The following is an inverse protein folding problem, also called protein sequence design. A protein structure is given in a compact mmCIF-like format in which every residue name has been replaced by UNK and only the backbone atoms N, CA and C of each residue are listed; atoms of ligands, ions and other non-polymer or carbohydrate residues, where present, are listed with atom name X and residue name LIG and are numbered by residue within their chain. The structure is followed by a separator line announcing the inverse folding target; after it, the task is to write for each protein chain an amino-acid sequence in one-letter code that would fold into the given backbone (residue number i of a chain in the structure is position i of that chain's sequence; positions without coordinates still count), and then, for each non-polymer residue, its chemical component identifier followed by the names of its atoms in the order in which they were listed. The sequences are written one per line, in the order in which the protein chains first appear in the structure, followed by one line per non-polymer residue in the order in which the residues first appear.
data_IF_460796592459
#
_entry.id   IF_460796592459
#
_cell.length_a   1.000
_cell.length_b   1.000
_cell.length_c   1.000
_cell.angle_alpha   90.00
_cell.angle_beta   90.00
_cell.angle_gamma   90.00
#
_symmetry.space_group_name_H-M   'P 1'
#
loop_
_entity.id
_entity.type
_entity.pdbx_description
1 polymer ?
#
# COMPACT_ATOMS: atom_id res chain seq x y z
N UNK A 1 -22.49 -31.86 47.13
CA UNK A 1 -22.59 -32.02 45.96
C UNK A 1 -23.60 -32.47 44.85
N UNK A 2 -24.82 -31.71 45.09
CA UNK A 2 -25.99 -31.32 44.30
C UNK A 2 -26.93 -30.12 44.51
N UNK A 3 -27.34 -29.39 43.24
CA UNK A 3 -27.97 -27.85 43.54
C UNK A 3 -26.76 -27.27 42.43
N UNK A 4 -25.92 -27.31 41.25
CA UNK A 4 -25.86 -26.07 40.17
C UNK A 4 -26.53 -27.01 38.92
N UNK A 5 -26.86 -27.65 38.26
CA UNK A 5 -27.34 -27.54 37.19
C UNK A 5 -28.54 -26.85 36.66
N UNK A 6 -29.55 -26.64 37.50
CA UNK A 6 -30.81 -26.13 36.92
C UNK A 6 -30.67 -24.98 36.77
N UNK A 7 -29.88 -23.53 36.88
CA UNK A 7 -29.96 -22.71 36.69
C UNK A 7 -29.84 -21.89 35.13
N UNK A 8 -28.64 -22.87 34.44
CA UNK A 8 -28.39 -22.43 33.25
C UNK A 8 -29.35 -23.15 31.99
N UNK A 9 -30.73 -23.80 32.67
CA UNK A 9 -31.33 -24.46 31.13
C UNK A 9 -32.47 -23.32 31.12
N UNK A 10 -32.86 -22.39 32.23
CA UNK A 10 -33.73 -21.17 32.45
C UNK A 10 -33.74 -20.36 31.39
N UNK A 11 -32.02 -19.93 31.16
CA UNK A 11 -31.74 -18.74 30.70
C UNK A 11 -31.86 -19.01 28.67
N UNK A 12 -31.84 -20.06 28.47
CA UNK A 12 -31.82 -20.08 27.39
C UNK A 12 -32.93 -20.59 26.92
N UNK A 13 -33.69 -20.86 27.52
CA UNK A 13 -35.68 -20.42 27.32
C UNK A 13 -36.27 -19.15 26.75
N UNK A 14 -36.05 -18.26 27.59
CA UNK A 14 -36.20 -16.95 27.54
C UNK A 14 -35.52 -16.42 26.42
N UNK A 15 -34.87 -16.58 25.53
CA UNK A 15 -34.34 -16.29 24.41
C UNK A 15 -34.90 -16.23 23.41
N UNK A 16 -35.36 -18.09 23.29
CA UNK A 16 -36.29 -18.39 22.26
C UNK A 16 -37.19 -18.40 21.82
N UNK A 17 -37.95 -17.33 22.95
CA UNK A 17 -39.48 -17.18 23.19
C UNK A 17 -39.28 -15.51 22.21
N UNK A 18 -38.79 -14.67 22.24
CA UNK A 18 -38.70 -13.26 21.70
C UNK A 18 -38.36 -12.90 20.21
N UNK A 19 -38.50 -13.95 19.38
CA UNK A 19 -38.04 -14.19 17.84
C UNK A 19 -39.52 -14.49 17.12
N UNK A 20 -40.50 -15.22 17.87
CA UNK A 20 -42.16 -15.63 17.65
C UNK A 20 -42.84 -14.10 17.29
N UNK A 21 -42.42 -13.52 17.18
CA UNK A 21 -42.97 -12.00 16.04
C UNK A 21 -42.22 -11.76 14.73
N UNK A 22 -42.79 -12.28 14.16
CA UNK A 22 -42.48 -11.96 12.37
C UNK A 22 -43.36 -11.46 12.24
N UNK A 23 -43.39 -10.16 12.73
CA UNK A 23 -44.03 -9.22 11.32
C UNK A 23 -43.92 -9.79 10.25
N UNK A 24 -44.92 -10.13 9.37
CA UNK A 24 -44.22 -9.97 8.02
C UNK A 24 -44.25 -8.70 7.35
N UNK A 25 -43.15 -8.25 6.88
CA UNK A 25 -42.51 -7.27 6.24
C UNK A 25 -43.46 -7.18 4.79
N UNK A 26 -44.29 -6.19 4.67
CA UNK A 26 -45.10 -6.21 3.80
C UNK A 26 -44.94 -6.02 2.61
N UNK A 27 -44.97 -6.91 1.88
CA UNK A 27 -44.12 -6.89 0.24
C UNK A 27 -44.62 -5.98 -0.40
N UNK A 28 -43.78 -4.50 -0.74
CA UNK A 28 -43.54 -3.84 -1.34
C UNK A 28 -44.10 -3.98 -2.82
N UNK A 29 -45.71 -3.53 -2.92
CA UNK A 29 -46.44 -4.10 -4.45
C UNK A 29 -45.99 -2.34 -5.40
N UNK A 30 -45.01 -2.87 -6.22
CA UNK A 30 -44.36 -2.44 -7.28
C UNK A 30 -45.45 -1.26 -8.36
N UNK A 31 -46.54 -1.66 -8.42
CA UNK A 31 -47.56 -1.50 -9.05
C UNK A 31 -47.88 -0.25 -8.26
N UNK A 32 -48.56 -0.08 -7.25
CA UNK A 32 -49.09 1.03 -6.89
C UNK A 32 -47.79 2.48 -6.82
N UNK A 33 -47.84 3.75 -7.31
CA UNK A 33 -47.69 4.39 -6.95
C UNK A 33 -48.15 5.12 -5.87
N UNK A 34 -47.35 5.03 -5.13
CA UNK A 34 -47.41 5.87 -3.24
C UNK A 34 -47.24 7.20 -3.70
N UNK A 35 -47.96 8.22 -3.26
CA UNK A 35 -47.29 9.46 -3.22
C UNK A 35 -46.00 9.67 -2.36
N UNK A 36 -45.47 10.24 -3.21
CA UNK A 36 -43.41 10.30 -2.88
C UNK A 36 -44.00 11.69 -1.57
N UNK A 37 -43.84 11.26 -0.60
CA UNK A 37 -43.87 12.27 0.84
C UNK A 37 -42.10 12.38 0.97
N UNK A 38 -41.84 13.09 0.73
CA UNK A 38 -39.79 13.52 1.22
C UNK A 38 -39.59 12.82 2.03
N UNK A 39 -40.44 12.36 3.13
CA UNK A 39 -39.85 11.93 4.93
C UNK A 39 -39.78 10.46 4.77
N UNK A 40 -40.41 9.54 4.01
CA UNK A 40 -40.35 7.75 3.56
C UNK A 40 -38.96 8.01 3.20
N UNK A 41 -39.02 8.60 2.52
CA UNK A 41 -37.43 8.21 1.04
C UNK A 41 -35.93 8.52 2.20
N UNK A 42 -36.17 8.96 3.42
CA UNK A 42 -35.08 9.21 3.89
C UNK A 42 -34.70 8.15 4.75
N UNK A 43 -35.64 7.44 5.55
CA UNK A 43 -35.90 5.90 6.44
C UNK A 43 -35.12 4.80 5.48
N UNK A 44 -35.79 5.21 4.29
CA UNK A 44 -35.06 4.21 3.71
C UNK A 44 -33.90 3.67 2.61
N UNK A 45 -33.56 5.53 2.52
CA UNK A 45 -31.98 5.86 1.92
C UNK A 45 -31.11 5.48 2.87
N UNK A 46 -31.63 6.00 4.33
CA UNK A 46 -30.76 5.53 5.96
C UNK A 46 -30.67 4.29 6.20
N UNK A 47 -31.71 3.44 5.79
CA UNK A 47 -31.11 1.76 6.02
C UNK A 47 -30.31 1.52 4.87
N UNK A 48 -30.26 1.38 3.73
CA UNK A 48 -30.03 1.37 2.57
C UNK A 48 -28.20 1.63 2.66
N UNK A 49 -28.04 2.61 3.39
CA UNK A 49 -27.19 3.26 3.72
C UNK A 49 -26.29 2.05 4.65
N UNK A 50 -27.07 1.96 5.75
CA UNK A 50 -26.28 1.15 6.63
C UNK A 50 -26.18 -0.29 6.28
N UNK A 51 -26.92 -1.16 5.36
CA UNK A 51 -27.06 -2.25 4.82
C UNK A 51 -25.74 -2.42 4.18
N UNK A 52 -25.43 -1.04 3.30
CA UNK A 52 -24.19 -1.11 2.46
C UNK A 52 -23.05 -1.00 3.16
N UNK A 53 -23.13 -0.05 4.22
CA UNK A 53 -21.85 0.33 5.10
C UNK A 53 -21.63 -1.36 5.61
N UNK A 54 -22.30 -1.79 6.41
CA UNK A 54 -22.32 -3.67 6.76
C UNK A 54 -21.93 -4.39 6.02
N UNK A 55 -22.47 -4.35 4.65
CA UNK A 55 -21.84 -4.86 3.83
C UNK A 55 -19.93 -4.38 3.53
N UNK A 56 -19.75 -3.64 3.39
CA UNK A 56 -18.67 -3.46 2.62
C UNK A 56 -17.50 -3.23 4.44
N UNK A 57 -18.29 -3.18 5.61
CA UNK A 57 -17.18 -2.88 6.90
C UNK A 57 -17.21 -4.93 7.36
N UNK A 58 -17.79 -5.54 6.68
CA UNK A 58 -17.45 -6.79 6.94
C UNK A 58 -16.76 -8.23 6.11
N UNK A 59 -15.93 -8.44 6.56
CA UNK A 59 -15.06 -9.56 5.66
C UNK A 59 -15.37 -10.65 4.85
N UNK A 60 -15.43 -11.24 4.28
CA UNK A 60 -15.90 -12.68 3.44
C UNK A 60 -15.27 -13.63 4.45
N UNK A 61 -16.03 -15.02 4.53
CA UNK A 61 -15.88 -16.11 4.63
C UNK A 61 -14.31 -16.22 4.92
N UNK A 62 -13.42 -17.27 5.69
CA UNK A 62 -12.38 -18.15 5.20
C UNK A 62 -13.07 -18.61 4.03
N UNK A 63 -11.65 -18.85 3.14
CA UNK A 63 -12.15 -19.41 1.54
C UNK A 63 -13.04 -18.37 0.90
N UNK A 64 -13.71 -17.52 1.06
CA UNK A 64 -14.75 -17.09 0.30
C UNK A 64 -14.07 -15.86 -0.40
N UNK A 65 -13.64 -15.46 -1.66
CA UNK A 65 -13.39 -14.30 -2.55
C UNK A 65 -14.35 -13.09 -2.54
N UNK A 66 -14.02 -11.90 -2.49
CA UNK A 66 -15.04 -10.76 -2.75
C UNK A 66 -13.68 -9.43 -3.42
N UNK A 67 -14.40 -9.55 -4.75
CA UNK A 67 -13.88 -8.20 -5.40
C UNK A 67 -13.83 -6.65 -4.72
N UNK A 68 -13.38 -5.65 -5.26
CA UNK A 68 -13.42 -4.51 -5.03
C UNK A 68 -13.05 -3.96 -5.95
N UNK A 69 -13.81 -2.94 -6.42
CA UNK A 69 -13.58 -2.13 -7.77
C UNK A 69 -13.74 -0.79 -7.25
N UNK A 70 -12.75 0.22 -8.37
CA UNK A 70 -13.42 1.76 -7.88
C UNK A 70 -12.41 2.94 -8.17
N UNK A 71 -11.82 3.76 -8.21
CA UNK A 71 -11.64 4.61 -8.03
C UNK A 71 -11.19 5.24 -7.12
N UNK A 72 -9.76 5.47 -6.23
CA UNK A 72 -9.12 6.57 -5.52
C UNK A 72 -8.36 7.56 -5.77
N UNK A 73 -8.57 8.81 -6.10
CA UNK A 73 -7.73 9.97 -6.03
C UNK A 73 -6.94 9.50 -7.75
N UNK A 74 -7.78 9.08 -8.66
CA UNK A 74 -6.88 8.56 -9.86
C UNK A 74 -6.49 7.06 -9.96
N UNK A 75 -6.28 6.43 -8.87
CA UNK A 75 -6.00 5.15 -8.90
C UNK A 75 -7.07 4.20 -8.73
N UNK A 76 -6.70 3.24 -9.35
CA UNK A 76 -7.45 2.41 -9.91
C UNK A 76 -7.61 1.10 -9.20
N UNK A 77 -8.33 1.03 -7.81
CA UNK A 77 -8.75 -0.31 -6.98
C UNK A 77 -9.48 -0.99 -7.37
N UNK A 78 -8.63 -1.97 -8.71
CA UNK A 78 -8.98 -3.49 -8.89
C UNK A 78 -8.62 -4.52 -7.87
N UNK A 79 -9.15 -5.09 -7.00
CA UNK A 79 -8.92 -6.32 -6.62
C UNK A 79 -9.25 -7.11 -5.97
N UNK A 80 -9.37 -8.52 -5.70
CA UNK A 80 -9.53 -9.56 -4.67
C UNK A 80 -9.03 -9.84 -3.54
N UNK A 81 -9.94 -10.02 -2.82
CA UNK A 81 -9.73 -10.22 -1.01
C UNK A 81 -10.12 -11.48 -0.82
N UNK A 82 -9.10 -12.43 -0.24
CA UNK A 82 -9.57 -14.07 0.41
C UNK A 82 -8.72 -14.01 1.59
N UNK A 83 -9.85 -14.06 2.41
CA UNK A 83 -9.03 -14.60 3.58
C UNK A 83 -8.62 -16.36 4.03
N UNK A 84 -7.45 -16.58 3.95
CA UNK A 84 -6.78 -17.98 4.08
C UNK A 84 -7.07 -18.59 5.37
N UNK A 85 -6.90 -17.37 6.24
CA UNK A 85 -7.05 -17.90 7.86
C UNK A 85 -7.39 -16.67 8.58
N UNK A 86 -7.94 -16.92 9.63
CA UNK A 86 -7.75 -15.50 10.89
C UNK A 86 -7.12 -14.32 10.93
N UNK A 87 -5.63 -14.98 10.16
CA UNK A 87 -4.28 -13.99 10.53
C UNK A 87 -3.86 -14.13 9.19
N UNK A 88 -4.44 -14.28 7.71
CA UNK A 88 -3.60 -14.44 6.57
C UNK A 88 -5.09 -14.28 5.76
N UNK A 89 -4.66 -13.06 4.83
CA UNK A 89 -5.05 -12.40 3.63
C UNK A 89 -4.62 -12.40 2.76
N UNK A 90 -5.18 -13.41 1.38
CA UNK A 90 -4.85 -12.92 -0.24
C UNK A 90 -5.29 -11.93 -0.87
N UNK A 91 -4.62 -11.13 -1.25
CA UNK A 91 -4.69 -9.87 -2.27
C UNK A 91 -4.87 -10.14 -3.81
N UNK A 92 -4.96 -10.78 -4.50
CA UNK A 92 -5.01 -10.69 -5.67
C UNK A 92 -5.17 -9.91 -6.76
N UNK A 93 -4.51 -9.59 -7.98
CA UNK A 93 -5.28 -8.88 -8.61
C UNK A 93 -4.92 -9.46 -9.95
N UNK A 94 -5.80 -8.73 -11.41
CA UNK A 94 -5.79 -9.22 -12.38
C UNK A 94 -4.87 -8.14 -13.05
N UNK A 95 -3.39 -8.72 -13.03
CA UNK A 95 -2.56 -7.80 -14.02
C UNK A 95 -2.34 -7.85 -15.43
N UNK A 96 -2.32 -7.13 -16.20
CA UNK A 96 -1.67 -7.27 -17.91
C UNK A 96 -0.52 -6.80 -17.81
N UNK A 97 0.58 -7.13 -18.43
CA UNK A 97 1.73 -5.99 -18.52
C UNK A 97 1.82 -6.04 -19.47
N UNK A 98 2.52 -4.82 -20.18
CA UNK A 98 3.03 -4.92 -21.89
C UNK A 98 4.24 -5.62 -22.11
N UNK A 99 5.45 -5.44 -20.64
CA UNK A 99 6.44 -6.30 -20.70
C UNK A 99 6.32 -7.46 -20.03
N UNK A 100 6.32 -8.56 -20.46
CA UNK A 100 6.69 -10.24 -19.80
C UNK A 100 7.40 -9.74 -18.75
N UNK A 101 8.91 -9.55 -18.98
CA UNK A 101 9.45 -9.37 -17.69
C UNK A 101 9.25 -8.29 -16.72
N UNK A 102 9.06 -7.46 -16.61
CA UNK A 102 8.07 -6.74 -15.68
C UNK A 102 6.92 -7.75 -15.10
N UNK A 103 6.14 -8.41 -15.47
CA UNK A 103 5.34 -9.37 -14.83
C UNK A 103 5.48 -10.12 -14.14
N UNK A 104 6.62 -10.78 -14.59
CA UNK A 104 7.56 -12.10 -14.05
C UNK A 104 8.36 -11.53 -13.06
N UNK A 105 9.00 -10.38 -13.13
CA UNK A 105 9.59 -9.32 -11.97
C UNK A 105 8.60 -9.74 -10.43
N UNK A 106 6.99 -8.92 -11.24
CA UNK A 106 6.39 -8.10 -9.73
C UNK A 106 6.00 -9.61 -9.59
N UNK A 107 5.52 -10.91 -9.83
CA UNK A 107 5.10 -11.62 -9.36
C UNK A 107 6.11 -12.52 -8.30
N UNK A 108 7.62 -12.85 -8.70
CA UNK A 108 8.69 -13.28 -8.26
C UNK A 108 8.88 -11.94 -6.88
N UNK A 109 8.72 -10.73 -7.04
CA UNK A 109 8.16 -9.61 -6.25
C UNK A 109 7.60 -9.91 -4.98
N UNK A 110 6.24 -10.23 -5.18
CA UNK A 110 5.23 -10.47 -4.38
C UNK A 110 5.84 -11.83 -3.47
N UNK A 111 5.97 -12.99 -4.12
CA UNK A 111 6.68 -14.12 -3.47
C UNK A 111 7.70 -14.09 -2.65
N UNK A 112 8.44 -12.90 -3.24
CA UNK A 112 9.34 -12.34 -1.99
C UNK A 112 9.30 -12.13 -0.54
N UNK A 113 8.33 -11.19 -0.98
CA UNK A 113 7.73 -10.21 0.12
C UNK A 113 6.81 -10.62 1.31
N UNK A 114 5.99 -11.51 1.03
CA UNK A 114 4.71 -11.82 0.98
C UNK A 114 4.95 -12.16 2.74
N UNK A 115 6.38 -13.16 2.85
CA UNK A 115 6.38 -13.46 4.10
C UNK A 115 6.90 -12.49 5.49
N UNK A 116 6.83 -10.86 4.77
CA UNK A 116 7.53 -10.31 5.34
C UNK A 116 6.12 -9.04 5.62
N UNK A 117 5.19 -9.08 4.84
CA UNK A 117 4.05 -7.93 4.60
C UNK A 117 3.11 -8.72 5.63
N UNK A 118 3.38 -8.03 6.77
CA UNK A 118 2.50 -8.35 8.37
C UNK A 118 2.52 -7.22 9.45
N UNK A 119 1.32 -6.72 9.62
CA UNK A 119 0.85 -5.67 10.89
C UNK A 119 1.32 -6.21 12.01
N UNK A 120 1.48 -5.34 13.10
CA UNK A 120 1.47 -5.91 14.49
C UNK A 120 1.12 -6.37 15.53
N UNK A 121 -0.57 -6.45 15.11
CA UNK A 121 -1.60 -7.82 14.93
C UNK A 121 -0.91 -8.86 14.71
N UNK A 122 0.45 -8.91 13.76
CA UNK A 122 0.79 -10.83 13.05
C UNK A 122 -0.24 -10.81 12.05
N UNK A 123 -1.27 -10.06 11.73
CA UNK A 123 -2.03 -10.10 10.46
C UNK A 123 -0.85 -10.18 8.97
N UNK A 124 -1.22 -10.91 8.33
CA UNK A 124 -0.15 -11.16 7.26
C UNK A 124 -1.25 -11.39 5.72
N UNK A 125 -0.76 -9.69 4.80
CA UNK A 125 -1.02 -9.71 3.33
C UNK A 125 -0.30 -10.12 2.70
N UNK A 126 -0.64 -11.45 1.54
CA UNK A 126 -0.38 -11.88 0.39
C UNK A 126 -0.48 -11.44 -0.66
N UNK A 127 0.04 -10.57 -1.84
CA UNK A 127 0.03 -10.29 -2.62
C UNK A 127 0.30 -11.18 -3.82
N UNK A 128 -0.44 -11.30 -4.94
CA UNK A 128 -0.59 -12.17 -5.84
C UNK A 128 -0.96 -11.70 -7.47
N UNK A 129 -0.29 -11.79 -8.48
CA UNK A 129 -0.65 -11.84 -9.82
C UNK A 129 -2.00 -13.30 -10.19
N UNK A 130 -3.62 -13.09 -10.16
CA UNK A 130 -4.01 -14.24 -10.20
C UNK A 130 -4.11 -14.93 -11.72
N UNK A 131 -3.47 -16.01 -11.98
CA UNK A 131 -3.69 -16.52 -13.10
C UNK A 131 -4.81 -16.88 -14.26
N UNK A 132 -4.84 -17.06 -15.26
CA UNK A 132 -6.57 -17.00 -16.27
C UNK A 132 -7.41 -18.51 -15.63
N UNK A 133 -6.43 -19.12 -15.27
CA UNK A 133 -7.37 -20.55 -14.03
C UNK A 133 -7.45 -20.07 -12.78
N UNK A 134 -7.05 -19.55 -12.47
CA UNK A 134 -7.90 -18.67 -11.19
C UNK A 134 -8.88 -17.67 -11.14
N UNK A 135 -8.62 -17.18 -12.07
CA UNK A 135 -9.98 -16.25 -12.17
C UNK A 135 -10.97 -16.28 -13.36
N UNK A 136 -10.92 -17.87 -13.73
CA UNK A 136 -11.96 -18.53 -13.98
C UNK A 136 -12.74 -19.17 -13.14
N UNK A 137 -11.94 -19.66 -11.98
CA UNK A 137 -12.74 -20.19 -11.01
C UNK A 137 -13.31 -19.39 -10.19
N UNK A 138 -13.55 -17.99 -10.22
CA UNK A 138 -14.51 -17.22 -9.61
C UNK A 138 -15.32 -16.71 -10.31
N UNK A 139 -16.38 -16.47 -9.24
CA UNK A 139 -17.47 -16.16 -9.66
C UNK A 139 -17.60 -14.71 -10.35
N UNK A 140 -18.21 -13.96 -11.82
CA UNK A 140 -18.08 -13.19 -12.43
C UNK A 140 -17.85 -12.11 -11.66
N UNK A 141 -18.44 -11.44 -10.85
CA UNK A 141 -18.84 -10.93 -9.80
C UNK A 141 -17.78 -10.43 -8.57
N UNK A 142 -17.34 -11.52 -8.07
CA UNK A 142 -16.06 -11.73 -7.71
C UNK A 142 -14.74 -11.66 -8.44
N UNK A 143 -14.56 -11.36 -9.72
CA UNK A 143 -13.50 -11.05 -10.53
C UNK A 143 -13.14 -10.18 -10.75
N UNK A 144 -11.93 -9.34 -10.29
CA UNK A 144 -11.30 -8.23 -10.34
C UNK A 144 -11.01 -7.72 -11.51
N UNK A 145 -11.49 -6.82 -12.24
CA UNK A 145 -10.80 -6.02 -13.38
C UNK A 145 -9.62 -6.13 -14.04
N UNK A 146 -9.50 -6.32 -15.10
CA UNK A 146 -7.47 -6.28 -15.61
C UNK A 146 -7.36 -5.11 -15.60
N UNK A 147 -6.09 -4.88 -14.83
CA UNK A 147 -5.55 -3.18 -15.20
C UNK A 147 -4.25 -3.70 -15.90
N UNK A 148 -3.97 -3.15 -17.10
CA UNK A 148 -2.97 -3.04 -18.01
C UNK A 148 -2.04 -2.32 -17.39
N UNK A 149 -0.58 -2.69 -17.39
CA UNK A 149 0.38 -2.13 -16.52
C UNK A 149 0.90 -1.50 -17.96
N UNK A 150 1.53 -0.38 -18.03
CA UNK A 150 2.74 0.08 -19.15
C UNK A 150 3.55 -0.17 -18.73
N UNK A 151 5.16 -0.19 -19.29
CA UNK A 151 6.41 0.04 -19.46
C UNK A 151 7.05 1.23 -19.88
N UNK A 152 7.06 2.30 -19.40
CA UNK A 152 7.37 3.58 -20.27
C UNK A 152 8.81 4.43 -19.33
N UNK A 153 9.86 4.63 -20.27
CA UNK A 153 10.39 4.82 -19.10
C UNK A 153 10.54 6.49 -19.09
N UNK A 154 10.34 6.78 -20.41
CA UNK A 154 10.16 8.23 -20.63
C UNK A 154 8.90 9.32 -20.23
N UNK A 155 7.71 8.50 -19.16
CA UNK A 155 6.66 9.05 -18.90
C UNK A 155 7.16 8.66 -17.20
N UNK A 156 6.26 9.78 -16.63
CA UNK A 156 6.82 9.40 -14.99
C UNK A 156 6.34 8.16 -14.62
N UNK A 157 7.25 7.45 -13.18
CA UNK A 157 6.70 6.28 -13.09
C UNK A 157 5.40 6.54 -12.02
N UNK A 158 4.89 5.61 -12.07
CA UNK A 158 3.35 5.47 -11.30
C UNK A 158 2.64 3.68 -11.11
N UNK A 159 1.47 3.71 -10.16
CA UNK A 159 0.99 2.57 -9.96
C UNK A 159 0.02 2.01 -12.10
N UNK A 160 0.28 3.40 -12.52
CA UNK A 160 -0.20 2.75 -13.70
C UNK A 160 1.25 2.45 -14.76
N UNK A 161 2.20 2.86 -14.79
CA UNK A 161 2.98 3.19 -15.58
C UNK A 161 4.86 2.68 -14.28
N UNK A 162 4.58 1.41 -14.83
CA UNK A 162 6.47 0.94 -14.39
C UNK A 162 7.32 0.78 -15.11
N UNK A 163 8.50 1.72 -14.66
CA UNK A 163 9.62 1.26 -15.43
C UNK A 163 10.32 0.04 -15.45
N UNK A 164 11.15 -0.61 -16.26
CA UNK A 164 11.80 -1.58 -16.77
C UNK A 164 12.51 -2.05 -15.48
N UNK A 165 12.97 -1.09 -14.69
CA UNK A 165 14.05 -0.91 -13.77
C UNK A 165 13.83 -0.52 -12.42
N UNK A 166 11.99 -1.01 -12.36
CA UNK A 166 11.74 -1.09 -11.00
C UNK A 166 12.49 -2.00 -9.85
N UNK A 167 12.32 -1.72 -9.40
CA UNK A 167 12.99 -2.69 -8.06
C UNK A 167 11.53 -3.01 -7.15
N UNK A 168 12.14 -4.05 -6.78
CA UNK A 168 10.71 -4.83 -5.90
C UNK A 168 10.17 -3.89 -5.08
N UNK A 169 10.97 -2.53 -4.42
CA UNK A 169 10.91 -1.66 -3.13
C UNK A 169 9.84 -1.14 -3.53
N UNK A 170 10.12 -0.36 -5.17
CA UNK A 170 8.91 0.85 -5.76
C UNK A 170 7.60 -0.21 -6.17
N UNK A 171 8.10 -1.73 -6.70
CA UNK A 171 7.04 -2.43 -7.37
C UNK A 171 5.99 -2.98 -5.74
N UNK A 172 6.37 -3.01 -4.78
CA UNK A 172 5.35 -2.76 -3.88
C UNK A 172 5.08 -1.64 -3.31
N UNK A 173 5.46 -0.79 -3.46
CA UNK A 173 5.00 0.77 -2.88
C UNK A 173 3.69 1.31 -4.59
N UNK A 174 3.91 0.89 -5.17
CA UNK A 174 2.52 1.07 -6.30
C UNK A 174 1.58 0.44 -5.96
N UNK A 175 2.06 -1.08 -5.80
CA UNK A 175 1.15 -1.85 -5.50
C UNK A 175 0.10 -1.75 -4.29
N UNK A 176 1.00 -0.91 -3.48
CA UNK A 176 0.23 -0.22 -1.99
C UNK A 176 -1.23 0.82 -2.43
N UNK A 177 -0.73 1.60 -3.48
CA UNK A 177 -1.76 2.59 -4.17
C UNK A 177 -3.23 1.53 -4.40
N UNK A 178 -2.69 0.37 -5.46
CA UNK A 178 -3.82 -0.15 -5.80
C UNK A 178 -4.64 -0.86 -4.78
N UNK A 179 -4.49 -1.26 -3.16
CA UNK A 179 -5.38 -0.95 -2.41
C UNK A 179 -5.85 -0.47 -1.46
N UNK A 180 -5.33 0.98 -1.82
CA UNK A 180 -6.43 2.48 -1.33
C UNK A 180 -4.96 2.62 -0.67
N UNK A 181 -4.05 2.55 -0.12
CA UNK A 181 -2.85 3.23 0.34
C UNK A 181 -2.47 4.79 -0.41
N UNK A 182 -1.62 5.38 0.57
CA UNK A 182 -1.43 7.21 -0.29
C UNK A 182 -0.15 7.02 0.23
N UNK A 183 0.45 7.74 -0.20
CA UNK A 183 2.20 8.79 -0.01
C UNK A 183 1.57 9.10 1.37
N UNK A 184 2.87 9.28 2.09
CA UNK A 184 2.79 10.24 3.40
C UNK A 184 3.92 11.10 3.23
N UNK A 185 4.69 11.81 1.98
CA UNK A 185 5.33 12.67 2.09
C UNK A 185 4.96 13.82 1.46
N UNK A 186 5.51 15.26 2.20
CA UNK A 186 4.87 16.19 1.40
C UNK A 186 5.51 16.69 0.04
N UNK A 187 4.56 15.95 -1.14
CA UNK A 187 5.44 16.19 -2.82
C UNK A 187 5.04 17.71 -3.06
N UNK A 188 6.85 18.19 -2.45
CA UNK A 188 7.14 19.50 -2.75
C UNK A 188 7.72 19.50 -3.76
N UNK A 189 8.20 18.58 -4.27
CA UNK A 189 8.53 18.37 -5.79
C UNK A 189 7.92 19.41 -7.20
N UNK A 190 6.13 19.05 -6.79
CA UNK A 190 5.59 19.66 -7.88
C UNK A 190 5.10 20.85 -7.79
N UNK A 191 6.06 21.86 -7.74
CA UNK A 191 6.26 23.43 -8.13
C UNK A 191 6.21 24.73 -8.97
N UNK A 192 5.05 24.95 -9.53
CA UNK A 192 5.54 26.43 -10.31
C UNK A 192 6.41 27.33 -9.37
N UNK A 193 6.93 28.17 -10.58
CA UNK A 193 7.66 29.51 -9.50
C UNK A 193 7.04 30.19 -10.35
N UNK A 194 6.84 30.89 -9.63
CA UNK A 194 6.62 32.33 -10.28
C UNK A 194 6.60 33.50 -10.16
N UNK A 195 7.27 34.65 -10.51
CA UNK A 195 7.45 35.48 -10.82
C UNK A 195 6.31 36.79 -10.85
N UNK A 196 6.15 37.42 -9.98
CA UNK A 196 5.53 38.76 -9.59
C UNK A 196 5.65 39.84 -10.01
N UNK A 197 5.13 41.19 -10.50
CA UNK A 197 5.55 42.13 -10.63
C UNK A 197 5.29 42.84 -9.18
N UNK A 198 6.00 44.07 -8.81
CA UNK A 198 5.85 45.07 -7.51
C UNK A 198 4.08 45.45 -7.57
N UNK A 199 3.19 44.87 -8.05
CA UNK A 199 2.06 45.18 -7.93
C UNK A 199 1.15 43.85 -7.83
N UNK A 200 2.03 43.08 -7.79
CA UNK A 200 1.57 41.34 -7.40
C UNK A 200 1.04 40.68 -8.46
N UNK A 201 0.90 41.10 -9.76
CA UNK A 201 0.76 40.69 -11.07
C UNK A 201 1.71 39.62 -11.34
N UNK A 202 1.19 38.37 -11.73
CA UNK A 202 1.99 37.31 -12.74
C UNK A 202 2.62 37.59 -13.48
N UNK A 203 3.88 38.12 -13.50
CA UNK A 203 4.68 38.79 -14.79
C UNK A 203 5.37 37.13 -15.86
N UNK A 204 5.76 36.24 -14.93
CA UNK A 204 6.55 34.91 -15.38
C UNK A 204 5.54 33.78 -14.93
N UNK A 205 4.99 32.95 -15.38
CA UNK A 205 5.42 31.05 -14.61
C UNK A 205 6.03 30.45 -15.47
N UNK A 206 7.24 29.67 -14.85
CA UNK A 206 7.58 28.36 -14.90
C UNK A 206 6.82 27.09 -14.17
N UNK A 207 6.38 26.29 -15.14
CA UNK A 207 5.29 25.15 -14.72
C UNK A 207 6.44 24.07 -14.03
N UNK A 208 5.72 23.16 -13.45
CA UNK A 208 6.30 22.29 -12.45
C UNK A 208 7.45 21.38 -13.78
N UNK A 209 6.33 20.59 -14.45
CA UNK A 209 6.69 20.24 -16.04
C UNK A 209 7.98 20.15 -16.42
N UNK A 210 8.28 21.76 -16.60
CA UNK A 210 9.71 22.14 -17.06
C UNK A 210 10.41 22.14 -16.26
N UNK A 211 10.08 22.46 -14.75
CA UNK A 211 10.80 22.07 -13.39
C UNK A 211 11.54 20.83 -13.19
N UNK A 212 10.63 19.71 -13.47
CA UNK A 212 11.13 18.57 -13.62
C UNK A 212 12.12 17.92 -14.52
N UNK A 213 12.51 18.75 -15.68
CA UNK A 213 13.15 18.53 -16.70
C UNK A 213 14.67 19.08 -16.20
N UNK A 214 14.60 20.41 -15.01
CA UNK A 214 16.14 20.94 -15.12
C UNK A 214 16.73 19.98 -14.55
N UNK A 215 17.77 20.62 -14.25
CA UNK A 215 18.66 19.61 -13.47
C UNK A 215 18.65 20.02 -12.45
N UNK A 216 19.60 19.16 -11.04
CA UNK A 216 19.50 19.33 -9.80
C UNK A 216 20.28 20.79 -9.29
N UNK A 217 21.40 21.71 -10.48
CA UNK A 217 21.81 22.85 -10.47
C UNK A 217 21.04 23.83 -10.82
N UNK A 218 20.00 24.28 -11.96
CA UNK A 218 18.85 24.52 -12.10
C UNK A 218 18.66 24.80 -11.40
N UNK A 219 17.94 23.70 -10.91
CA UNK A 219 16.40 23.45 -9.74
C UNK A 219 16.93 24.29 -8.59
N UNK A 220 18.35 24.57 -7.90
CA UNK A 220 19.01 25.14 -6.68
C UNK A 220 19.33 26.60 -7.15
N UNK A 221 19.86 26.99 -8.48
CA UNK A 221 19.73 28.13 -8.88
C UNK A 221 18.37 28.99 -8.72
N UNK A 222 17.45 28.16 -9.63
CA UNK A 222 16.13 28.59 -9.10
C UNK A 222 14.89 28.79 -7.96
N UNK A 223 15.54 28.02 -7.12
CA UNK A 223 15.15 28.07 -5.17
C UNK A 223 15.98 28.99 -4.51
N UNK A 224 17.02 29.39 -5.09
CA UNK A 224 18.04 30.50 -4.88
C UNK A 224 17.43 32.19 -5.51
N UNK A 225 16.41 31.88 -5.84
CA UNK A 225 16.32 33.16 -7.12
C UNK A 225 15.00 33.65 -6.24
N UNK A 226 15.12 35.35 -5.43
CA UNK A 226 14.51 35.67 -4.55
C UNK A 226 13.04 36.84 -5.66
N UNK A 227 13.18 36.27 -6.75
CA UNK A 227 12.65 36.68 -7.68
C UNK A 227 11.21 36.29 -7.64
N UNK A 228 11.43 34.84 -7.08
CA UNK A 228 10.23 33.31 -7.90
C UNK A 228 9.98 33.26 -6.39
N UNK A 229 8.15 33.31 -6.60
CA UNK A 229 8.09 32.43 -5.49
C UNK A 229 7.37 31.09 -5.80
N UNK A 230 7.65 30.24 -4.66
CA UNK A 230 7.24 28.73 -4.99
C UNK A 230 5.84 28.85 -5.14
N UNK A 231 5.23 28.09 -6.43
CA UNK A 231 3.66 27.85 -5.93
C UNK A 231 3.28 26.15 -6.18
N UNK A 232 3.13 25.52 -4.66
CA UNK A 232 3.16 24.45 -4.92
C UNK A 232 1.63 23.82 -6.29
N UNK A 233 1.19 22.70 -6.55
CA UNK A 233 0.34 22.76 -7.38
C UNK A 233 -0.71 21.54 -6.79
N UNK A 234 -0.39 20.29 -6.20
CA UNK A 234 -0.83 19.45 -5.88
C UNK A 234 -0.35 18.93 -4.40
N UNK A 235 -1.06 18.17 -3.87
CA UNK A 235 -0.57 17.44 -3.06
C UNK A 235 0.28 17.40 -1.67
N UNK A 236 -0.21 18.61 -0.78
CA UNK A 236 0.96 19.81 0.13
C UNK A 236 0.22 18.92 1.74
N UNK A 237 -0.98 18.78 1.66
CA UNK A 237 -1.31 17.85 2.93
C UNK A 237 -1.21 17.30 3.19
N UNK A 238 -0.69 16.04 2.55
CA UNK A 238 -0.20 14.63 3.52
C UNK A 238 -0.18 14.45 4.29
N UNK A 239 -0.57 13.55 4.69
CA UNK A 239 0.15 13.31 6.33
C UNK A 239 1.74 12.66 5.88
N UNK A 240 2.30 13.51 6.91
CA UNK A 240 3.96 13.05 7.15
C UNK A 240 4.15 12.39 8.38
N UNK A 241 4.00 11.01 8.43
CA UNK A 241 4.78 10.81 9.80
C UNK A 241 6.09 10.84 9.60
N UNK A 242 6.95 11.27 11.08
CA UNK A 242 8.45 11.28 11.21
C UNK A 242 8.67 10.14 11.06
N UNK A 243 8.00 8.72 11.60
CA UNK A 243 8.77 7.58 11.37
C UNK A 243 8.55 7.05 9.85
N UNK A 244 9.93 6.62 9.47
CA UNK A 244 9.83 5.70 7.76
C UNK A 244 8.98 5.10 7.90
N UNK A 245 8.18 4.90 6.56
CA UNK A 245 7.06 3.76 6.21
C UNK A 245 7.19 3.34 4.74
N UNK A 246 6.48 2.56 4.24
CA UNK A 246 6.68 1.81 2.90
C UNK A 246 6.11 3.04 1.99
N UNK A 247 4.99 3.92 2.55
CA UNK A 247 4.26 4.83 1.54
C UNK A 247 5.09 6.19 2.22
N UNK A 248 6.01 6.40 2.77
CA UNK A 248 6.60 7.47 3.01
C UNK A 248 8.72 7.64 2.17
N UNK A 249 8.93 6.53 2.80
CA UNK A 249 10.76 6.14 2.59
C UNK A 249 10.88 4.95 2.18
N UNK A 250 10.40 4.50 0.92
CA UNK A 250 10.14 3.36 0.38
C UNK A 250 11.09 2.32 0.59
N UNK A 251 12.33 3.08 0.14
CA UNK A 251 14.02 2.60 -0.06
C UNK A 251 15.00 2.67 0.96
N UNK A 252 14.22 3.57 2.32
CA UNK A 252 14.87 3.34 3.29
C UNK A 252 14.07 2.36 4.46
N UNK A 253 13.16 2.21 4.12
CA UNK A 253 11.97 1.48 5.27
C UNK A 253 12.40 0.13 4.48
N UNK A 254 12.20 -0.67 3.41
CA UNK A 254 12.79 -1.72 3.00
C UNK A 254 13.59 -2.46 3.11
N UNK A 255 14.83 -1.25 2.93
CA UNK A 255 16.44 -1.97 3.27
C UNK A 255 16.44 -2.55 4.40
N UNK A 256 15.80 -1.98 5.30
CA UNK A 256 16.12 -2.84 7.15
C UNK A 256 14.62 -4.01 6.77
N UNK A 257 13.76 -3.98 6.54
CA UNK A 257 12.56 -5.20 6.75
C UNK A 257 12.78 -6.09 5.52
N UNK A 258 13.45 -5.80 4.57
CA UNK A 258 13.49 -7.21 3.52
C UNK A 258 14.85 -7.57 3.37
N UNK A 259 15.12 -8.84 3.15
CA UNK A 259 16.80 -9.29 2.89
C UNK A 259 17.25 -8.41 1.43
N UNK A 260 18.54 -8.51 1.74
CA UNK A 260 19.19 -7.65 0.39
C UNK A 260 20.01 -8.77 0.24
N UNK A 261 20.40 -8.83 -1.10
CA UNK A 261 22.19 -9.39 -1.71
C UNK A 261 22.89 -8.69 -2.01
N UNK A 262 23.80 -9.42 -1.48
CA UNK A 262 25.40 -8.28 -1.85
C UNK A 262 26.07 -9.15 -2.87
N UNK A 263 26.90 -8.77 -3.72
CA UNK A 263 27.80 -9.41 -4.55
C UNK A 263 28.82 -8.90 -4.40
N UNK A 264 29.88 -10.39 -3.83
CA UNK A 264 31.24 -10.19 -3.33
C UNK A 264 31.86 -10.86 -4.38
N UNK A 265 33.15 -9.96 -5.13
CA UNK A 265 33.92 -10.49 -5.68
C UNK A 265 35.00 -11.44 -4.82
N UNK A 266 35.11 -13.10 -5.57
CA UNK A 266 35.79 -13.89 -5.12
C UNK A 266 36.62 -14.35 -6.07
N UNK A 267 37.14 -15.74 -5.24
CA UNK A 267 38.30 -16.53 -6.05
C UNK A 267 38.10 -17.81 -5.69
N UNK A 268 38.20 -19.22 -6.34
CA UNK A 268 38.80 -20.26 -5.83
C UNK A 268 37.85 -20.23 -4.26
N UNK A 269 38.57 -21.44 -3.27
CA UNK A 269 37.68 -21.48 -1.58
C UNK A 269 37.37 -20.13 -0.93
N UNK A 270 37.78 -19.34 -1.66
CA UNK A 270 37.04 -17.85 -0.87
C UNK A 270 35.07 -17.39 -1.55
N UNK A 271 35.10 -18.29 -2.35
CA UNK A 271 33.56 -18.26 -2.98
C UNK A 271 32.76 -19.54 -2.64
N UNK A 272 33.09 -20.52 -1.70
CA UNK A 272 33.01 -21.51 -1.56
C UNK A 272 32.29 -21.19 0.38
N UNK A 273 33.14 -20.26 0.82
CA UNK A 273 33.30 -19.87 2.18
C UNK A 273 32.20 -18.78 2.06
N UNK A 274 32.36 -18.00 0.39
CA UNK A 274 31.02 -16.86 0.90
C UNK A 274 29.81 -17.55 0.82
N UNK A 275 29.24 -18.21 0.16
CA UNK A 275 28.24 -18.81 0.01
C UNK A 275 27.39 -20.07 1.09
N UNK A 276 28.21 -20.71 1.37
CA UNK A 276 28.26 -21.10 2.73
C UNK A 276 27.99 -20.53 4.23
N UNK A 277 28.62 -19.33 4.33
CA UNK A 277 27.96 -18.46 4.82
C UNK A 277 27.25 -17.51 4.94
N UNK A 278 26.45 -17.93 3.79
CA UNK A 278 25.57 -16.71 3.37
C UNK A 278 24.15 -16.43 4.06
N UNK A 279 23.54 -16.94 5.21
CA UNK A 279 22.57 -17.10 5.95
C UNK A 279 22.51 -17.04 7.25
N UNK A 280 24.29 -16.17 7.97
CA UNK A 280 24.38 -16.64 9.10
C UNK A 280 24.64 -15.66 10.55
N UNK A 281 24.64 -14.22 9.84
CA UNK A 281 25.15 -13.84 11.11
C UNK A 281 24.39 -11.60 10.67
N UNK A 282 23.66 -11.30 11.27
CA UNK A 282 23.20 -10.07 11.19
C UNK A 282 24.13 -8.85 11.26
N UNK A 283 25.20 -9.08 11.68
CA UNK A 283 26.18 -8.10 12.17
C UNK A 283 27.59 -8.04 12.08
N UNK A 284 27.43 -7.14 10.65
CA UNK A 284 28.53 -6.98 9.95
C UNK A 284 28.10 -5.55 8.85
N UNK A 285 28.74 -4.57 8.73
CA UNK A 285 28.87 -3.60 7.78
C UNK A 285 29.02 -3.99 6.48
N UNK A 286 28.68 -3.11 5.58
CA UNK A 286 28.65 -3.91 4.15
C UNK A 286 29.93 -4.59 4.08
N UNK A 287 31.08 -3.84 4.45
CA UNK A 287 32.68 -4.53 4.19
C UNK A 287 33.04 -5.55 4.73
N UNK A 288 32.38 -5.82 6.17
CA UNK A 288 33.00 -6.95 6.46
C UNK A 288 32.11 -8.39 6.11
N UNK A 289 30.89 -8.05 5.39
CA UNK A 289 30.47 -9.21 4.80
C UNK A 289 31.39 -10.10 3.57
N UNK A 290 31.82 -8.80 2.44
CA UNK A 290 32.60 -9.69 1.84
C UNK A 290 34.17 -9.93 2.61
N UNK A 291 34.82 -9.19 3.43
CA UNK A 291 36.24 -9.64 3.88
C UNK A 291 36.38 -10.79 4.58
N UNK A 292 35.95 -11.93 4.05
CA UNK A 292 36.03 -13.37 4.03
C UNK A 292 37.63 -13.80 3.87
N UNK A 293 38.27 -14.26 4.84
CA UNK A 293 40.17 -14.70 4.14
C UNK A 293 40.02 -14.98 3.41
N UNK A 294 41.00 -14.17 2.35
CA UNK A 294 41.21 -14.75 0.76
C UNK A 294 40.11 -13.91 -0.33
N UNK A 295 39.14 -13.38 0.10
CA UNK A 295 38.27 -12.54 -0.47
C UNK A 295 39.27 -10.99 -1.06
N UNK A 296 38.73 -10.73 -1.79
CA UNK A 296 39.03 -9.63 -2.29
C UNK A 296 39.04 -8.49 -1.55
N UNK A 297 39.71 -7.65 -0.75
CA UNK A 297 39.28 -6.56 -0.17
C UNK A 297 38.41 -5.39 -1.14
N UNK A 298 37.16 -5.27 -1.45
CA UNK A 298 36.92 -4.06 -2.35
C UNK A 298 36.33 -3.34 -1.97
N UNK A 299 36.26 -1.71 -2.00
CA UNK A 299 35.11 -1.21 -1.92
C UNK A 299 33.88 -1.11 -2.52
N UNK A 300 34.04 -2.46 -3.23
CA UNK A 300 32.92 -2.27 -4.63
C UNK A 300 31.84 -3.87 -4.72
N UNK A 301 31.52 -3.66 -2.83
CA UNK A 301 30.60 -4.48 -2.89
C UNK A 301 28.88 -4.15 -3.40
N UNK A 302 28.50 -4.37 -3.95
CA UNK A 302 27.00 -4.12 -4.91
C UNK A 302 26.09 -4.68 -3.90
N UNK A 303 25.28 -3.95 -3.29
CA UNK A 303 23.68 -4.26 -2.91
C UNK A 303 22.73 -4.35 -3.67
N UNK A 304 21.66 -5.22 -3.96
CA UNK A 304 20.85 -5.27 -4.45
C UNK A 304 19.31 -5.78 -3.20
N UNK A 305 18.35 -5.20 -3.98
CA UNK A 305 16.87 -5.13 -3.23
C UNK A 305 16.77 -6.84 -3.67
N UNK A 306 16.54 -7.48 -4.47
CA UNK A 306 16.52 -9.13 -4.98
C UNK A 306 17.58 -9.98 -5.62
N UNK A 307 17.20 -11.04 -5.63
CA UNK A 307 18.17 -11.71 -6.28
C UNK A 307 18.50 -11.34 -8.34
N UNK A 308 16.98 -10.77 -8.85
CA UNK A 308 16.89 -10.63 -9.87
C UNK A 308 17.67 -9.27 -10.42
N UNK A 309 17.80 -8.34 -9.82
CA UNK A 309 18.72 -7.22 -9.72
C UNK A 309 20.03 -7.17 -10.41
N UNK A 310 20.63 -8.43 -9.68
CA UNK A 310 21.73 -8.96 -9.98
C UNK A 310 21.55 -9.01 -11.57
N UNK A 311 22.98 -9.03 -11.62
CA UNK A 311 23.27 -9.38 -13.37
C UNK A 311 23.91 -10.52 -13.51
N UNK A 312 23.81 -10.75 -15.10
CA UNK A 312 24.52 -12.43 -15.13
C UNK A 312 26.10 -12.48 -14.61
N UNK A 313 26.36 -13.38 -13.21
CA UNK A 313 27.29 -13.15 -12.93
C UNK A 313 28.09 -14.22 -13.19
N UNK A 314 29.25 -14.28 -13.21
CA UNK A 314 30.01 -15.84 -12.91
C UNK A 314 30.21 -16.07 -11.94
N UNK A 315 30.23 -17.34 -11.33
CA UNK A 315 29.37 -18.15 -10.14
C UNK A 315 31.23 -18.80 -10.18
N UNK A 316 32.39 -18.70 -10.36
CA UNK A 316 33.94 -18.58 -10.77
C UNK A 316 34.32 -17.22 -10.12
N UNK A 317 33.45 -15.85 -9.94
CA UNK A 317 34.43 -15.34 -9.73
C UNK A 317 33.80 -13.80 -8.65
N UNK A 318 32.28 -14.80 -8.30
CA UNK A 318 31.48 -13.54 -7.53
C UNK A 318 30.57 -14.81 -6.92
N UNK A 319 30.32 -13.97 -5.32
CA UNK A 319 29.19 -15.14 -4.36
C UNK A 319 27.82 -14.27 -4.19
N UNK A 320 27.10 -14.50 -4.27
CA UNK A 320 25.88 -13.86 -3.93
C UNK A 320 25.70 -13.89 -2.48
N UNK A 321 25.45 -12.96 -1.68
CA UNK A 321 24.84 -13.27 0.36
C UNK A 321 23.52 -12.57 0.21
N UNK A 322 22.82 -13.11 1.07
CA UNK A 322 21.70 -12.75 1.23
C UNK A 322 21.98 -12.22 2.78
N UNK A 323 21.52 -11.13 2.85
CA UNK A 323 21.34 -10.17 4.80
C UNK A 323 19.74 -10.37 4.72
N UNK A 324 19.95 -11.29 6.02
CA UNK A 324 18.52 -11.02 6.63
C UNK A 324 18.37 -9.69 6.62
N UNK A 325 16.72 -9.61 7.25
CA UNK A 325 16.49 -7.94 7.57
C UNK A 325 17.04 -7.55 8.99
N UNK A 326 17.40 -6.38 9.00
CA UNK A 326 17.73 -6.11 10.01
C UNK A 326 17.36 -5.72 11.24
N UNK A 327 15.64 -5.72 11.41
CA UNK A 327 14.41 -5.50 11.88
C UNK A 327 13.60 -6.79 11.41
N UNK A 328 12.86 -7.24 12.92
CA UNK A 328 11.67 -7.92 12.59
C UNK A 328 10.41 -7.08 12.94
N UNK A 329 10.33 -5.52 12.63
CA UNK A 329 9.67 -5.24 12.87
C UNK A 329 8.52 -4.97 11.55
N UNK A 330 6.90 -4.57 11.92
CA UNK A 330 6.20 -5.46 10.66
C UNK A 330 6.42 -4.11 9.31
N UNK A 331 6.43 -4.27 8.42
CA UNK A 331 6.40 -3.88 7.32
C UNK A 331 4.97 -2.79 6.92
N UNK A 332 3.85 -3.72 7.35
CA UNK A 332 2.48 -2.73 7.53
C UNK A 332 2.34 -2.20 8.59
N UNK A 333 1.78 -1.00 8.74
CA UNK A 333 1.11 0.08 10.11
C UNK A 333 -0.50 -0.92 10.04
N UNK A 334 -1.12 -1.26 11.47
CA UNK A 334 -2.43 -1.57 11.41
C UNK A 334 -3.71 -0.84 10.90
N UNK A 335 -3.66 0.42 10.72
CA UNK A 335 -4.23 1.39 9.47
C UNK A 335 -3.74 1.13 7.78
N UNK A 336 -3.02 0.42 7.71
CA UNK A 336 -2.78 -0.44 5.90
C UNK A 336 -4.08 -1.63 5.90
N UNK A 337 -3.56 -2.36 7.36
CA UNK A 337 -4.04 -3.55 6.76
C UNK A 337 -5.44 -3.19 6.98
N UNK A 338 -6.53 -2.75 7.90
CA UNK A 338 -7.43 -2.41 7.72
C UNK A 338 -8.36 -1.27 6.92
N UNK A 339 -7.69 -1.05 5.91
CA UNK A 339 -7.81 -0.25 4.83
C UNK A 339 -7.71 -1.01 3.40
N UNK A 340 -6.80 -1.69 3.95
CA UNK A 340 -6.64 -3.06 2.49
C UNK A 340 -7.66 -3.99 2.57
N UNK A 341 -8.28 -4.75 3.98
CA UNK A 341 -9.37 -5.25 4.42
C UNK A 341 -10.76 -4.78 4.17
N UNK A 342 -10.56 -4.03 4.30
CA UNK A 342 -12.16 -2.94 4.49
C UNK A 342 -12.19 -1.95 3.42
N UNK A 343 -11.63 -1.40 2.43
CA UNK A 343 -11.34 -0.68 1.75
C UNK A 343 -12.37 0.56 1.16
N UNK A 344 -13.89 0.00 1.27
CA UNK A 344 -14.95 0.75 1.45
C UNK A 344 -15.69 1.02 2.72
N UNK A 345 -14.79 0.90 3.70
CA UNK A 345 -15.41 1.10 5.11
C UNK A 345 -14.33 2.10 6.06
N UNK A 346 -15.20 3.31 5.64
CA UNK A 346 -13.83 4.30 6.36
C UNK A 346 -13.76 4.02 7.69
N UNK A 347 -14.81 3.76 8.69
CA UNK A 347 -15.04 3.38 9.84
C UNK A 347 -13.95 2.50 10.73
N UNK A 348 -12.96 1.53 9.88
CA UNK A 348 -12.32 0.57 9.90
C UNK A 348 -11.23 1.37 10.14
N UNK A 349 -10.22 1.84 9.22
CA UNK A 349 -9.19 3.07 9.16
C UNK A 349 -9.68 4.65 9.50
N UNK A 350 -10.73 4.67 10.42
CA UNK A 350 -10.94 6.45 10.31
C UNK A 350 -9.90 7.58 10.14
N UNK A 351 -8.78 7.54 10.96
CA UNK A 351 -8.08 8.28 11.08
C UNK A 351 -7.47 8.14 9.72
N UNK A 352 -6.98 7.02 9.34
CA UNK A 352 -6.32 7.25 7.64
C UNK A 352 -6.94 7.75 7.10
N UNK A 353 -8.30 7.50 6.96
CA UNK A 353 -8.71 7.49 5.85
C UNK A 353 -9.15 9.38 5.90
N UNK A 354 -9.50 9.51 6.94
CA UNK A 354 -9.78 11.00 7.32
C UNK A 354 -8.16 12.08 6.98
N UNK A 355 -7.29 11.23 7.16
CA UNK A 355 -5.87 12.15 6.83
C UNK A 355 -5.26 12.03 5.80
N UNK A 356 -5.93 11.01 4.95
CA UNK A 356 -5.75 10.96 3.30
C UNK A 356 -6.45 11.55 2.62
N UNK A 357 -7.74 12.15 2.62
CA UNK A 357 -8.66 12.95 2.35
C UNK A 357 -7.98 13.98 1.99
N UNK A 358 -7.33 14.55 2.82
CA UNK A 358 -6.26 15.69 1.89
C UNK A 358 -4.73 15.22 1.04
N UNK A 359 -4.57 14.24 0.86
CA UNK A 359 -3.39 13.83 0.23
C UNK A 359 -3.59 14.23 -1.38
N UNK A 360 -4.61 14.81 -1.87
CA UNK A 360 -4.99 15.32 -3.33
C UNK A 360 -5.77 16.46 -3.56
N UNK A 361 -5.64 17.68 -2.73
CA UNK A 361 -6.74 18.47 -2.46
C UNK A 361 -5.04 19.64 -3.02
N UNK A 362 -5.85 20.45 -3.79
CA UNK A 362 -4.77 21.77 -4.63
C UNK A 362 -4.15 22.26 -3.02
N UNK A 363 -2.89 22.48 -3.84
CA UNK A 363 -1.95 23.73 -2.75
C UNK A 363 -3.01 24.54 -2.05
N UNK A 364 -2.78 25.61 -1.27
CA UNK A 364 -3.38 26.34 -0.46
C UNK A 364 -3.97 26.23 0.77
N UNK A 365 -5.08 26.96 0.75
CA UNK A 365 -6.43 27.11 2.32
C UNK A 365 -6.61 25.79 2.06
N UNK A 366 -6.46 24.83 1.21
CA UNK A 366 -6.82 23.55 1.08
C UNK A 366 -6.65 22.72 2.65
N UNK A 367 -5.42 22.91 3.16
CA UNK A 367 -5.09 21.80 4.23
C UNK A 367 -6.15 22.02 5.81
N UNK A 368 -7.03 23.64 5.50
CA UNK A 368 -7.79 24.13 6.47
C UNK A 368 -8.60 22.78 7.00
N UNK A 369 -8.55 22.53 8.23
CA UNK A 369 -9.01 21.39 8.74
C UNK A 369 -8.61 20.33 8.94
N UNK A 370 -7.38 20.12 8.41
CA UNK A 370 -6.70 18.69 8.55
C UNK A 370 -6.70 18.51 10.46
N UNK A 371 -6.68 17.64 10.72
CA UNK A 371 -6.51 16.98 11.88
C UNK A 371 -5.23 17.33 12.45
N UNK A 372 -4.72 17.79 13.15
CA UNK A 372 -3.19 17.79 13.74
C UNK A 372 -2.49 16.30 14.18
N UNK A 373 -3.18 15.63 14.45
CA UNK A 373 -3.00 13.50 14.50
C UNK A 373 -2.42 13.41 13.39
N UNK A 374 -2.53 13.71 12.22
CA UNK A 374 -2.38 13.63 10.58
C UNK A 374 -0.75 13.71 10.09
N UNK A 375 -0.54 14.80 11.70
CA UNK A 375 1.25 15.22 11.19
C UNK A 375 2.35 14.43 12.12
N UNK A 376 1.25 12.94 12.80
CA UNK A 376 1.95 12.20 13.84
C UNK A 376 1.85 10.71 13.70
N UNK A 377 2.47 9.43 13.88
CA UNK A 377 1.94 8.17 14.09
C UNK A 377 0.37 7.60 14.26
N UNK A 378 -0.10 8.71 15.43
CA UNK A 378 -1.31 8.71 15.57
C UNK A 378 -2.43 8.11 14.78
N UNK A 379 -2.10 8.52 13.51
CA UNK A 379 -3.40 7.83 12.14
C UNK A 379 -2.85 6.54 11.51
N UNK A 380 -1.46 5.88 11.78
CA UNK A 380 -1.48 4.72 11.35
C UNK A 380 -1.52 3.56 12.85
N UNK A 381 -1.79 4.24 13.88
CA UNK A 381 -1.78 2.88 14.97
C UNK A 381 -2.86 3.23 15.57
N UNK A 382 -3.83 4.14 15.58
CA UNK A 382 -4.73 4.13 16.04
C UNK A 382 -5.95 3.61 15.43
N UNK A 383 -6.23 2.48 15.23
CA UNK A 383 -7.76 2.59 14.63
C UNK A 383 -8.53 1.98 15.11
N UNK A 384 -8.72 2.87 16.03
CA UNK A 384 -10.14 2.96 17.74
C UNK A 384 -11.12 4.48 17.24
N UNK A 385 -11.66 4.41 17.42
CA UNK A 385 -12.98 5.69 17.15
C UNK A 385 -12.75 6.40 16.41
N UNK A 386 -13.68 6.99 15.74
CA UNK A 386 -13.56 8.04 14.72
C UNK A 386 -13.66 8.99 15.98
N UNK A 387 -13.31 10.35 15.31
CA UNK A 387 -13.87 11.61 16.40
C UNK A 387 -14.96 12.19 16.58
#
# INVERSE_FOLDING_TARGET
MKNKFATSLFIFLLVFQSFAQSESLPCVDLNKRQPTTEVENSALVQNLELVNESFHCTLPAVGETRSFSGLLNGVRQDFALKPLSRNTFEVGFNLRFENQMMQERTARCYEQSNDYLRDEMGRNIRFKILSASELSRLEPSNRPQEMLITSNNNTEENAGNFHTDFSCATILHETLHWVGLHDEYHNNRRANYIKRSHTGEIEQIIPWLEVSQMTAQEVRELNQNTEFERQLQYNDCRPNPDTPSIMNSVNAFLADKLPRYVVCPCSGASCDILRERGTATPFGGRSAICNAPGAITTSSAQVYSTLEEIPSLDPSTTAVVALNPTSNEPVLRNAYVEKILYPACASKACRYVTCTQFSYTEAGNACQGRPSYCDTEEYLDNIGNCP
#
